data_IF_024759799486
#
_entry.id   IF_024759799486
#
_cell.length_a   1.000
_cell.length_b   1.000
_cell.length_c   1.000
_cell.angle_alpha   90.00
_cell.angle_beta   90.00
_cell.angle_gamma   90.00
#
_symmetry.space_group_name_H-M   'P 1'
#
loop_
_entity.id
_entity.type
_entity.pdbx_description
1 polymer ?
#
# COMPACT_ATOMS: atom_id res chain seq x y z
N UNK A 1 -15.00 -27.02 20.57
CA UNK A 1 -15.50 -28.25 19.13
C UNK A 1 -14.10 -27.83 18.38
N UNK A 2 -13.46 -27.21 17.94
CA UNK A 2 -11.90 -27.33 17.00
C UNK A 2 -11.25 -28.23 17.74
N UNK A 3 -10.81 -27.98 19.09
CA UNK A 3 -9.88 -28.99 19.36
C UNK A 3 -10.47 -30.79 19.56
N UNK A 4 -11.63 -30.66 19.37
CA UNK A 4 -12.07 -32.18 19.46
C UNK A 4 -12.01 -32.94 17.33
N UNK A 5 -11.86 -31.68 16.55
CA UNK A 5 -12.02 -32.27 15.39
C UNK A 5 -10.76 -32.37 14.64
N UNK A 6 -9.57 -30.90 15.33
CA UNK A 6 -8.36 -31.25 15.24
C UNK A 6 -7.85 -33.04 16.18
N UNK A 7 -8.08 -33.26 17.62
CA UNK A 7 -7.99 -34.19 18.06
C UNK A 7 -8.29 -35.43 16.92
N UNK A 8 -9.42 -35.63 16.30
CA UNK A 8 -10.07 -36.61 15.73
C UNK A 8 -9.39 -36.62 14.43
N UNK A 9 -9.13 -35.77 13.85
CA UNK A 9 -8.12 -35.71 12.53
C UNK A 9 -6.86 -36.54 12.61
N UNK A 10 -6.19 -36.11 13.63
CA UNK A 10 -5.06 -36.35 14.12
C UNK A 10 -4.47 -38.02 14.52
N UNK A 11 -5.68 -38.49 14.80
CA UNK A 11 -5.66 -40.12 15.34
C UNK A 11 -6.03 -41.01 14.33
N UNK A 12 -6.93 -40.51 13.22
CA UNK A 12 -7.61 -41.51 11.76
C UNK A 12 -6.30 -41.82 10.68
N UNK A 13 -5.30 -40.97 10.47
CA UNK A 13 -4.63 -40.70 9.30
C UNK A 13 -3.02 -40.01 9.76
N UNK A 14 -2.09 -40.42 10.44
CA UNK A 14 -1.31 -39.14 11.30
C UNK A 14 -0.50 -38.61 10.32
N UNK A 15 0.20 -39.46 8.98
CA UNK A 15 1.05 -39.43 8.47
C UNK A 15 0.85 -38.46 7.19
N UNK A 16 -0.04 -38.36 6.59
CA UNK A 16 -1.03 -38.11 5.44
C UNK A 16 -1.27 -36.63 6.11
N UNK A 17 -2.22 -36.47 7.08
CA UNK A 17 -2.00 -35.62 7.45
C UNK A 17 -1.72 -34.50 8.02
N UNK A 18 -0.62 -35.06 8.78
CA UNK A 18 0.19 -34.44 9.18
C UNK A 18 1.25 -33.28 8.23
N UNK A 19 1.38 -34.23 7.01
CA UNK A 19 2.13 -33.84 5.67
C UNK A 19 0.93 -32.68 5.18
N UNK A 20 0.08 -32.93 4.80
CA UNK A 20 -0.99 -31.94 3.90
C UNK A 20 -1.27 -30.68 4.86
N UNK A 21 -1.37 -30.78 6.38
CA UNK A 21 -1.14 -29.41 7.03
C UNK A 21 0.30 -28.80 6.68
N UNK A 22 1.11 -29.62 6.92
CA UNK A 22 2.83 -28.65 6.49
C UNK A 22 2.88 -27.95 5.50
N UNK A 23 2.40 -29.05 4.54
CA UNK A 23 2.40 -28.31 2.64
C UNK A 23 1.86 -26.68 2.94
N UNK A 24 0.32 -27.15 3.27
CA UNK A 24 -0.48 -25.81 4.05
C UNK A 24 0.18 -24.43 4.47
N UNK A 25 1.42 -25.01 5.34
CA UNK A 25 1.28 -23.76 6.15
C UNK A 25 2.53 -23.58 5.37
N UNK A 26 3.45 -23.82 4.80
CA UNK A 26 4.41 -23.43 3.90
C UNK A 26 4.02 -22.38 2.81
N UNK A 27 2.72 -23.05 2.41
CA UNK A 27 1.90 -22.53 1.26
C UNK A 27 1.60 -20.99 1.54
N UNK A 28 0.87 -20.76 2.81
CA UNK A 28 0.43 -19.45 3.23
C UNK A 28 1.27 -18.74 4.02
N UNK A 29 2.62 -19.17 4.30
CA UNK A 29 3.41 -18.23 5.04
C UNK A 29 4.05 -17.91 3.98
N UNK A 30 4.62 -18.28 2.64
CA UNK A 30 5.08 -17.79 1.29
C UNK A 30 4.47 -17.02 0.50
N UNK A 31 3.06 -17.12 0.23
CA UNK A 31 2.05 -16.21 -0.17
C UNK A 31 2.08 -15.01 0.73
N UNK A 32 1.50 -15.45 2.72
CA UNK A 32 1.72 -13.79 3.13
C UNK A 32 3.45 -12.63 3.08
N UNK A 33 4.10 -13.81 3.25
CA UNK A 33 5.69 -12.69 2.66
C UNK A 33 5.83 -12.22 1.61
N UNK A 34 5.14 -12.74 0.22
CA UNK A 34 5.39 -12.33 -1.12
C UNK A 34 4.56 -10.97 -1.16
N UNK A 35 3.13 -11.23 -0.48
CA UNK A 35 2.38 -9.93 -0.41
C UNK A 35 2.94 -8.88 0.62
N UNK A 36 3.53 -9.04 1.84
CA UNK A 36 4.39 -8.39 2.49
C UNK A 36 5.49 -7.55 1.28
N UNK A 37 6.24 -8.43 0.57
CA UNK A 37 6.92 -7.72 -0.18
C UNK A 37 7.10 -7.30 -1.16
N UNK A 38 5.07 -7.14 -1.63
CA UNK A 38 4.49 -6.54 -2.61
C UNK A 38 4.08 -5.32 -2.10
N UNK A 39 3.97 -5.31 -0.92
CA UNK A 39 3.44 -4.54 0.20
C UNK A 39 4.77 -3.38 0.28
N UNK A 40 6.11 -3.49 0.77
CA UNK A 40 7.02 -3.20 1.17
C UNK A 40 7.69 -2.36 -0.48
N UNK A 41 7.35 -2.81 -1.54
CA UNK A 41 7.50 -2.34 -2.85
C UNK A 41 6.74 -1.20 -3.50
N UNK A 42 5.39 -1.16 -3.22
CA UNK A 42 4.53 -0.41 -2.97
C UNK A 42 4.78 1.36 -2.31
N UNK A 43 4.93 0.77 -0.71
CA UNK A 43 5.81 1.61 -0.11
C UNK A 43 6.79 2.99 -0.16
N UNK A 44 8.00 1.82 -0.74
CA UNK A 44 9.26 2.72 -1.58
C UNK A 44 8.73 3.32 -2.95
N UNK A 45 7.88 3.09 -3.53
CA UNK A 45 7.22 4.29 -4.75
C UNK A 45 6.85 5.12 -4.23
N UNK A 46 5.81 5.37 -3.16
CA UNK A 46 5.31 6.23 -2.28
C UNK A 46 6.27 7.34 -1.99
N UNK A 47 7.12 6.64 -1.49
CA UNK A 47 8.20 7.47 -0.59
C UNK A 47 8.55 8.36 -2.14
N UNK A 48 9.38 7.52 -3.18
CA UNK A 48 9.84 8.25 -4.04
C UNK A 48 8.18 9.41 -4.59
N UNK A 49 7.34 9.15 -4.90
CA UNK A 49 6.80 10.14 -5.44
C UNK A 49 6.35 10.84 -3.74
N UNK A 50 6.40 10.82 -2.80
CA UNK A 50 6.54 11.48 -1.92
C UNK A 50 7.33 12.83 -1.71
N UNK A 51 8.76 11.93 -1.67
CA UNK A 51 9.86 12.90 -1.98
C UNK A 51 10.06 13.79 -3.33
N UNK A 52 9.20 12.99 -4.46
CA UNK A 52 9.34 14.34 -5.51
C UNK A 52 8.28 15.33 -5.52
N UNK A 53 6.88 15.23 -4.89
CA UNK A 53 5.90 16.22 -4.56
C UNK A 53 6.88 17.13 -3.63
N UNK A 54 7.38 17.17 -2.77
CA UNK A 54 8.01 17.87 -1.84
C UNK A 54 8.73 18.56 -2.69
N UNK A 55 10.13 17.76 -3.39
CA UNK A 55 11.01 18.89 -4.31
C UNK A 55 10.15 19.37 -5.04
N UNK A 56 9.09 19.01 -6.33
CA UNK A 56 8.25 20.23 -6.68
C UNK A 56 7.38 21.24 -6.02
N UNK A 57 7.37 21.14 -5.04
CA UNK A 57 6.36 22.17 -3.63
C UNK A 57 7.34 23.36 -3.73
N UNK A 58 8.62 23.18 -3.24
CA UNK A 58 9.62 23.62 -2.65
C UNK A 58 10.86 23.82 -3.81
N UNK A 59 11.11 23.47 -4.73
CA UNK A 59 11.84 23.88 -5.41
C UNK A 59 11.30 24.42 -6.62
N UNK A 60 10.07 24.94 -6.54
CA UNK A 60 9.26 25.42 -8.02
C UNK A 60 9.38 27.30 -7.51
N UNK A 61 11.26 27.54 -7.32
CA UNK A 61 11.54 29.00 -7.54
C UNK A 61 11.54 29.36 -9.28
N UNK A 62 11.48 28.25 -10.21
CA UNK A 62 11.58 28.40 -11.25
C UNK A 62 10.14 29.12 -11.80
N UNK A 63 9.11 28.47 -11.61
CA UNK A 63 7.63 28.85 -12.73
C UNK A 63 6.31 28.74 -11.86
N UNK A 64 5.83 28.86 -10.74
CA UNK A 64 4.86 29.26 -9.96
C UNK A 64 3.46 30.07 -10.98
N UNK A 65 2.50 29.74 -11.40
CA UNK A 65 1.29 30.37 -11.28
C UNK A 65 0.85 31.56 -10.54
N UNK A 66 1.12 32.94 -11.51
CA UNK A 66 0.51 33.99 -10.93
C UNK A 66 -0.68 33.99 -10.43
N UNK A 67 -1.78 33.14 -10.83
CA UNK A 67 -3.44 33.28 -11.18
C UNK A 67 -3.56 32.43 -9.91
N UNK A 68 -4.39 32.96 -8.89
CA UNK A 68 -4.69 31.87 -8.19
C UNK A 68 -5.77 31.00 -8.31
N UNK A 69 -6.30 31.07 -9.26
CA UNK A 69 -6.84 29.43 -9.30
C UNK A 69 -6.19 28.58 -10.50
N UNK A 70 -5.18 28.87 -10.98
CA UNK A 70 -4.17 27.54 -10.91
C UNK A 70 -3.31 27.03 -9.80
N UNK A 71 -3.11 28.05 -8.73
CA UNK A 71 -3.05 27.47 -7.34
C UNK A 71 -3.58 26.91 -6.30
N UNK A 72 -5.06 26.56 -6.56
CA UNK A 72 -5.66 25.86 -6.23
C UNK A 72 -5.77 24.50 -6.08
N UNK A 73 -5.37 24.45 -7.59
CA UNK A 73 -4.55 22.95 -8.06
C UNK A 73 -3.97 22.11 -7.25
N UNK A 74 -2.76 22.58 -6.61
CA UNK A 74 -2.13 22.27 -5.76
C UNK A 74 -2.30 21.80 -3.81
N UNK A 75 -3.54 22.39 -4.26
CA UNK A 75 -4.55 21.30 -2.96
C UNK A 75 -4.89 20.07 -3.32
N UNK A 76 -4.62 19.93 -3.85
CA UNK A 76 -4.55 18.10 -4.86
C UNK A 76 -3.75 17.59 -4.11
N UNK A 77 -2.31 17.99 -3.92
CA UNK A 77 -1.43 17.52 -2.96
C UNK A 77 -1.60 16.60 -1.71
N UNK A 78 -2.44 17.41 -0.93
CA UNK A 78 -3.00 17.30 0.32
C UNK A 78 -3.95 15.74 0.42
N UNK A 79 -5.02 15.41 -0.10
CA UNK A 79 -6.20 14.65 -0.32
C UNK A 79 -5.14 12.92 -0.74
N UNK A 80 -4.36 13.20 -1.64
CA UNK A 80 -3.38 12.68 -2.27
C UNK A 80 -2.29 11.84 -1.05
N UNK A 81 -1.58 13.20 0.05
CA UNK A 81 -0.83 12.46 0.91
C UNK A 81 -1.60 11.86 2.08
N UNK A 82 -3.05 12.24 2.23
CA UNK A 82 -3.72 11.90 3.21
C UNK A 82 -3.96 10.19 2.43
N UNK A 83 -4.51 10.13 1.48
CA UNK A 83 -4.38 8.68 0.84
C UNK A 83 -3.10 7.86 0.89
N UNK A 84 -2.17 8.59 0.62
CA UNK A 84 -0.61 7.76 0.78
C UNK A 84 -0.26 7.41 2.28
N UNK A 85 -1.06 8.55 3.58
CA UNK A 85 -0.70 8.28 4.77
C UNK A 85 -1.96 7.13 5.07
N UNK A 86 -2.68 6.89 4.77
CA UNK A 86 -3.38 5.67 4.98
C UNK A 86 -3.07 4.26 4.09
N UNK A 87 -2.57 4.19 3.09
CA UNK A 87 -1.55 3.45 1.99
C UNK A 87 -0.51 2.68 3.50
N UNK A 88 0.07 3.59 3.93
CA UNK A 88 1.02 3.19 4.93
C UNK A 88 0.68 2.67 6.01
N UNK A 89 -0.18 2.86 6.50
CA UNK A 89 -1.22 2.30 7.64
C UNK A 89 -1.69 0.91 7.36
N UNK A 90 -2.01 0.67 5.98
CA UNK A 90 -2.49 -0.65 5.81
C UNK A 90 -1.47 -1.78 5.54
N UNK A 91 -0.19 -1.14 5.16
CA UNK A 91 1.08 -1.81 4.85
C UNK A 91 1.47 -2.14 5.82
N UNK A 92 1.79 -1.37 7.22
CA UNK A 92 1.87 -1.41 8.29
C UNK A 92 1.15 -2.88 8.99
N UNK A 93 0.08 -3.28 9.09
CA UNK A 93 -0.96 -4.28 9.44
C UNK A 93 -0.17 -5.61 8.41
N UNK A 94 0.01 -5.23 7.08
CA UNK A 94 0.54 -6.50 6.49
C UNK A 94 1.18 -6.96 7.08
N UNK A 95 2.58 -5.79 7.40
CA UNK A 95 3.77 -6.66 7.70
C UNK A 95 3.96 -6.87 8.87
N UNK A 96 3.01 -6.79 9.91
CA UNK A 96 2.90 -7.09 11.33
C UNK A 96 1.87 -8.78 11.01
N UNK A 97 1.02 -8.79 10.13
CA UNK A 97 0.83 -10.20 10.18
C UNK A 97 2.02 -11.49 9.80
N UNK A 98 2.29 -10.80 8.74
CA UNK A 98 3.38 -11.97 8.29
C UNK A 98 4.65 -12.02 8.95
N UNK A 99 4.84 -10.77 9.87
CA UNK A 99 5.98 -11.07 10.67
C UNK A 99 5.51 -12.05 11.99
N UNK A 100 4.47 -11.76 12.44
CA UNK A 100 3.97 -13.15 13.65
C UNK A 100 3.47 -14.36 13.29
N UNK A 101 3.36 -14.83 11.30
CA UNK A 101 3.07 -16.02 11.05
C UNK A 101 4.49 -17.25 11.50
N UNK A 102 5.78 -16.70 11.79
CA UNK A 102 6.82 -17.87 12.20
C UNK A 102 7.22 -18.32 13.28
N UNK A 103 6.49 -17.64 14.23
CA UNK A 103 6.33 -17.16 15.62
C UNK A 103 5.09 -18.39 16.43
N UNK A 104 3.81 -18.62 15.77
CA UNK A 104 2.95 -19.09 16.16
C UNK A 104 3.13 -20.87 16.10
N UNK A 105 2.17 -21.16 17.32
CA UNK A 105 2.48 -22.56 17.70
C UNK A 105 1.16 -23.58 16.37
N UNK A 106 1.71 -24.50 16.31
CA UNK A 106 0.73 -25.29 15.36
C UNK A 106 -0.60 -25.30 15.48
N UNK A 107 -1.14 -25.00 16.88
CA UNK A 107 -2.55 -25.14 16.98
C UNK A 107 -3.34 -23.98 17.11
N UNK A 108 -2.02 -22.69 17.33
CA UNK A 108 -2.71 -20.95 17.13
C UNK A 108 -2.77 -21.09 15.76
N UNK A 109 -1.89 -21.36 14.81
CA UNK A 109 -1.63 -21.26 13.29
C UNK A 109 -3.49 -22.06 12.38
N UNK A 110 -3.88 -22.79 12.86
CA UNK A 110 -5.62 -23.03 12.26
C UNK A 110 -6.14 -22.17 12.39
N UNK A 111 -5.91 -21.40 13.72
CA UNK A 111 -7.14 -19.91 13.81
C UNK A 111 -6.69 -18.51 13.27
N UNK A 112 -5.04 -18.75 13.11
CA UNK A 112 -4.25 -17.57 12.33
C UNK A 112 -4.78 -17.47 10.77
N UNK A 113 -4.90 -18.69 10.39
CA UNK A 113 -5.13 -18.77 9.19
C UNK A 113 -6.40 -18.17 8.82
N UNK A 114 -7.65 -18.88 9.02
CA UNK A 114 -8.49 -18.28 9.35
C UNK A 114 -8.68 -16.72 9.24
N UNK A 115 -8.69 -16.43 10.19
CA UNK A 115 -8.69 -14.87 10.44
C UNK A 115 -7.43 -14.21 9.77
N UNK A 116 -6.45 -14.68 9.77
CA UNK A 116 -5.63 -13.43 9.25
C UNK A 116 -5.44 -13.61 7.53
N UNK A 117 -5.86 -14.74 7.48
CA UNK A 117 -5.98 -15.04 5.26
C UNK A 117 -7.28 -13.56 5.14
N UNK A 118 -8.17 -13.36 5.96
CA UNK A 118 -9.20 -12.50 5.21
C UNK A 118 -8.76 -10.81 5.94
N UNK A 119 -7.77 -10.93 6.63
CA UNK A 119 -7.31 -9.72 7.15
C UNK A 119 -6.38 -9.51 5.91
N UNK A 120 -5.50 -10.12 6.12
CA UNK A 120 -4.42 -9.91 5.14
C UNK A 120 -4.85 -9.65 3.71
N UNK A 121 -5.38 -10.22 2.72
CA UNK A 121 -6.54 -9.66 1.64
C UNK A 121 -6.73 -8.83 1.58
N UNK A 122 -7.84 -8.36 2.77
CA UNK A 122 -8.30 -7.13 2.89
C UNK A 122 -7.70 -6.38 3.36
N UNK A 123 -6.72 -6.07 3.89
CA UNK A 123 -5.57 -4.95 4.07
C UNK A 123 -4.80 -4.75 2.88
N UNK A 124 -4.33 -5.61 1.79
CA UNK A 124 -3.74 -5.26 1.46
C UNK A 124 -4.52 -5.05 0.03
N UNK A 125 -6.21 -4.95 -0.02
CA UNK A 125 -7.04 -4.52 -1.41
C UNK A 125 -7.11 -3.16 -0.48
N UNK A 126 -7.18 -2.79 0.61
CA UNK A 126 -7.22 -1.57 1.05
C UNK A 126 -5.77 -0.68 0.70
N UNK A 127 -4.57 -1.49 0.82
CA UNK A 127 -3.47 -0.56 0.62
C UNK A 127 -3.48 -0.37 -0.83
N UNK A 128 -4.10 -1.13 -1.93
CA UNK A 128 -3.91 -1.31 -3.28
C UNK A 128 -4.69 0.27 -3.65
N UNK A 129 -5.83 0.29 -2.94
CA UNK A 129 -7.29 1.11 -3.31
C UNK A 129 -6.52 2.71 -3.17
N UNK A 130 -6.21 2.87 -1.55
CA UNK A 130 -5.94 4.13 -1.04
C UNK A 130 -4.18 4.59 -1.92
N UNK A 131 -3.36 3.61 -2.58
CA UNK A 131 -2.39 3.95 -3.10
C UNK A 131 -3.07 4.34 -4.59
N UNK A 132 -3.52 3.94 -5.32
CA UNK A 132 -3.86 3.93 -6.36
C UNK A 132 -4.92 5.72 -6.52
N UNK A 133 -5.60 5.83 -5.55
CA UNK A 133 -5.93 6.90 -5.06
C UNK A 133 -5.46 8.07 -5.27
N UNK A 134 -4.10 8.14 -4.60
CA UNK A 134 -3.08 9.02 -4.16
C UNK A 134 -2.77 9.40 -5.30
N UNK A 135 -2.31 8.42 -6.61
CA UNK A 135 -2.03 8.24 -7.79
C UNK A 135 -2.87 9.10 -8.80
N UNK A 136 -4.15 8.96 -8.35
CA UNK A 136 -4.82 9.30 -9.41
C UNK A 136 -4.85 11.11 -9.16
N UNK A 137 -5.13 11.54 -8.28
CA UNK A 137 -5.18 13.00 -7.43
C UNK A 137 -3.86 13.49 -8.24
N UNK A 138 -3.01 12.50 -7.82
CA UNK A 138 -1.16 13.66 -8.61
C UNK A 138 -1.35 13.45 -10.17
N UNK A 139 -2.04 12.66 -10.91
CA UNK A 139 -2.22 12.63 -11.84
C UNK A 139 -3.16 13.88 -12.43
N UNK A 140 -4.10 14.09 -11.82
CA UNK A 140 -5.06 15.03 -11.95
C UNK A 140 -4.24 16.03 -12.02
N UNK A 141 -3.60 16.82 -10.84
CA UNK A 141 -3.24 17.49 -10.29
C UNK A 141 -1.80 17.91 -11.72
N UNK A 142 -1.17 17.17 -11.98
CA UNK A 142 -0.24 16.90 -13.22
C UNK A 142 -0.98 17.17 -14.86
N UNK A 143 -1.96 16.96 -14.96
CA UNK A 143 -2.53 17.36 -16.18
C UNK A 143 -3.26 19.19 -15.95
N UNK A 144 -3.45 19.38 -14.43
CA UNK A 144 -3.86 20.89 -14.58
C UNK A 144 -2.31 21.98 -14.49
N UNK A 145 -1.39 20.91 -13.99
CA UNK A 145 -0.06 22.28 -14.16
C UNK A 145 0.15 21.79 -15.54
N UNK A 146 0.32 20.56 -16.60
CA UNK A 146 0.54 20.50 -17.99
C UNK A 146 -0.22 21.78 -19.02
N UNK A 147 -1.54 21.86 -18.37
CA UNK A 147 -2.11 22.70 -19.06
C UNK A 147 -2.79 23.92 -18.77
N UNK A 148 -1.96 24.46 -17.53
CA UNK A 148 -1.33 25.84 -17.72
C UNK A 148 -0.08 26.05 -18.04
N UNK A 149 0.70 25.73 -18.48
CA UNK A 149 2.20 25.70 -18.43
C UNK A 149 2.16 25.73 -19.57
N UNK A 150 1.52 24.85 -20.81
CA UNK A 150 1.33 25.18 -22.47
C UNK A 150 0.64 26.33 -22.84
N UNK A 151 -0.53 27.06 -22.00
CA UNK A 151 -0.64 28.23 -22.60
C UNK A 151 -0.31 29.03 -21.50
N UNK A 152 0.48 29.57 -20.96
CA UNK A 152 0.78 30.57 -19.99
C UNK A 152 2.43 30.26 -19.23
N UNK A 153 2.91 29.53 -19.50
CA UNK A 153 4.47 29.19 -19.48
C UNK A 153 5.08 30.14 -19.86
N UNK A 154 4.80 30.63 -21.49
CA UNK A 154 6.13 31.43 -22.12
C UNK A 154 5.62 32.91 -21.23
N UNK A 155 4.63 33.48 -20.93
CA UNK A 155 4.40 34.69 -20.57
C UNK A 155 4.93 35.02 -19.41
N UNK A 156 5.58 33.77 -18.54
CA UNK A 156 5.97 33.96 -17.12
C UNK A 156 7.45 34.20 -17.20
N UNK A 157 8.07 33.22 -18.50
CA UNK A 157 9.32 33.29 -18.60
C UNK A 157 9.82 34.94 -19.38
N UNK A 158 9.14 35.49 -20.17
CA UNK A 158 9.11 37.07 -20.49
C UNK A 158 9.75 37.99 -19.45
N UNK A 159 8.82 37.63 -18.49
CA UNK A 159 8.47 39.16 -17.53
C UNK A 159 9.58 39.00 -16.01
N UNK A 160 10.09 37.95 -16.23
CA UNK A 160 11.66 37.88 -15.17
C UNK A 160 12.97 37.97 -16.11
N UNK A 161 12.85 38.56 -17.26
CA UNK A 161 14.19 39.22 -18.36
C UNK A 161 13.90 40.73 -18.04
#
# INVERSE_FOLDING_TARGET
MINYIISNMLSQNSDTTIFTLQHKFETYYQLAKNISDISNSLNENLFKILAGSIVLLFGSDFLSPVNIKFRISYLLFIPSWISMGISFYYSNAINRISASLPTLNKLDYVKSIIYDSEGLSSNYASQSFYFSLSIAFIFIWLIFYLYWWVFHGDKVSKSKK
#
